data_IF_919870287051
#
_entry.id   IF_919870287051
#
_cell.length_a   1.000
_cell.length_b   1.000
_cell.length_c   1.000
_cell.angle_alpha   90.00
_cell.angle_beta   90.00
_cell.angle_gamma   90.00
#
_symmetry.space_group_name_H-M   'P 1'
#
loop_
_entity.id
_entity.type
_entity.pdbx_description
1 polymer ?
#
# COMPACT_ATOMS: atom_id res chain seq x y z
N UNK A 1 0.40 -21.13 7.90
CA UNK A 1 -0.29 -19.95 8.30
C UNK A 1 -0.72 -18.71 7.63
N UNK A 2 -0.08 -18.80 6.50
CA UNK A 2 -0.62 -17.53 5.80
C UNK A 2 -1.94 -17.21 4.86
N UNK A 3 -2.50 -18.71 4.51
CA UNK A 3 -3.62 -18.88 3.92
C UNK A 3 -5.06 -18.84 4.98
N UNK A 4 -4.56 -18.81 6.03
CA UNK A 4 -5.65 -18.55 6.88
C UNK A 4 -5.94 -16.72 7.17
N UNK A 5 -5.26 -15.95 7.03
CA UNK A 5 -5.12 -14.50 7.18
C UNK A 5 -5.89 -13.80 5.63
N UNK A 6 -5.80 -14.65 4.45
CA UNK A 6 -6.72 -14.30 3.68
C UNK A 6 -8.12 -14.21 3.77
N UNK A 7 -8.66 -15.65 3.93
CA UNK A 7 -10.13 -15.65 4.15
C UNK A 7 -11.06 -14.64 5.24
N UNK A 8 -10.32 -14.08 5.91
CA UNK A 8 -10.26 -12.70 7.19
C UNK A 8 -10.52 -11.58 6.74
N UNK A 9 -10.31 -11.38 5.51
CA UNK A 9 -10.02 -10.20 4.76
C UNK A 9 -11.38 -10.12 3.88
N UNK A 10 -11.53 -11.49 3.38
CA UNK A 10 -12.65 -11.53 2.20
C UNK A 10 -14.21 -10.95 3.03
N UNK A 11 -14.47 -11.25 4.15
CA UNK A 11 -15.83 -10.77 5.20
C UNK A 11 -16.08 -9.50 4.70
N UNK A 12 -15.05 -8.67 4.49
CA UNK A 12 -15.39 -7.19 4.61
C UNK A 12 -15.70 -6.78 3.70
N UNK A 13 -15.89 -6.98 2.43
CA UNK A 13 -15.91 -6.08 1.04
C UNK A 13 -17.42 -6.98 0.45
N UNK A 14 -18.04 -7.86 1.03
CA UNK A 14 -19.31 -8.13 0.51
C UNK A 14 -20.55 -7.27 0.76
N UNK A 15 -20.59 -6.22 1.62
CA UNK A 15 -21.46 -5.17 1.81
C UNK A 15 -22.07 -4.04 1.58
N UNK A 16 -20.73 -3.92 0.79
CA UNK A 16 -21.14 -2.61 -0.14
C UNK A 16 -21.46 -2.81 -1.98
N UNK A 17 -21.43 -3.78 -2.32
CA UNK A 17 -21.55 -3.90 -3.73
C UNK A 17 -22.63 -3.80 -4.27
N UNK A 18 -24.15 -3.42 -3.43
CA UNK A 18 -25.25 -3.80 -4.18
C UNK A 18 -25.43 -2.23 -4.23
N UNK A 19 -25.19 -1.16 -4.26
CA UNK A 19 -25.51 0.30 -4.82
C UNK A 19 -25.28 1.10 -4.63
N UNK A 20 -23.90 0.80 -5.12
CA UNK A 20 -22.64 2.28 -5.60
C UNK A 20 -22.18 1.74 -6.90
N UNK A 21 -22.94 1.22 -7.95
CA UNK A 21 -21.59 0.87 -8.88
C UNK A 21 -22.40 1.80 -10.08
N UNK A 22 -23.00 2.93 -9.37
CA UNK A 22 -23.04 4.09 -10.57
C UNK A 22 -22.61 5.24 -10.09
N UNK A 23 -22.45 5.58 -9.15
CA UNK A 23 -21.64 6.62 -8.36
C UNK A 23 -19.98 6.64 -8.22
N UNK A 24 -19.76 5.33 -8.14
CA UNK A 24 -18.08 5.03 -8.02
C UNK A 24 -17.18 5.64 -9.38
N UNK A 25 -18.24 4.93 -10.81
CA UNK A 25 -17.57 5.29 -12.13
C UNK A 25 -17.69 6.84 -12.55
N UNK A 26 -18.52 7.09 -11.71
CA UNK A 26 -19.00 8.95 -11.91
C UNK A 26 -18.08 9.19 -11.28
N UNK A 27 -17.61 8.98 -10.01
CA UNK A 27 -16.73 9.84 -9.03
C UNK A 27 -15.03 9.67 -9.56
N UNK A 28 -14.87 8.19 -10.05
CA UNK A 28 -13.08 8.10 -10.83
C UNK A 28 -13.22 9.02 -12.01
N UNK A 29 -14.31 9.14 -12.37
CA UNK A 29 -14.32 9.85 -14.17
C UNK A 29 -14.22 11.58 -13.80
N UNK A 30 -14.53 11.98 -13.01
CA UNK A 30 -15.21 13.23 -12.80
C UNK A 30 -13.87 13.38 -11.82
N UNK A 31 -13.06 12.64 -10.75
CA UNK A 31 -11.97 13.12 -10.17
C UNK A 31 -10.59 12.83 -11.53
N UNK A 32 -10.78 11.93 -11.88
CA UNK A 32 -9.66 11.74 -13.32
C UNK A 32 -10.03 12.91 -14.24
N UNK A 33 -10.95 13.23 -14.99
CA UNK A 33 -11.30 14.53 -15.46
C UNK A 33 -10.38 15.51 -14.71
N UNK A 34 -11.21 15.71 -13.37
CA UNK A 34 -10.46 17.00 -12.46
C UNK A 34 -8.60 17.08 -12.57
N UNK A 35 -8.35 15.96 -12.27
CA UNK A 35 -6.75 15.81 -12.65
C UNK A 35 -6.52 15.89 -13.76
N UNK A 36 -6.56 15.69 -14.44
CA UNK A 36 -6.53 15.74 -16.24
C UNK A 36 -6.60 16.99 -16.73
N UNK A 37 -8.07 17.76 -16.45
CA UNK A 37 -7.93 19.42 -16.64
C UNK A 37 -6.98 19.88 -15.83
N UNK A 38 -6.68 19.79 -14.60
CA UNK A 38 -5.23 20.46 -13.89
C UNK A 38 -4.01 20.18 -14.71
N UNK A 39 -3.92 19.24 -15.73
CA UNK A 39 -2.94 18.92 -16.64
C UNK A 39 -2.43 19.96 -17.28
N UNK A 40 -2.57 21.24 -17.65
CA UNK A 40 -2.37 22.27 -17.85
C UNK A 40 -1.43 22.80 -16.82
N UNK A 41 -0.89 22.37 -15.50
CA UNK A 41 0.26 23.26 -14.75
C UNK A 41 1.73 23.42 -15.06
N UNK A 42 1.98 24.37 -14.77
CA UNK A 42 3.38 24.78 -15.04
C UNK A 42 4.58 23.72 -14.40
N UNK A 43 5.25 23.49 -15.25
CA UNK A 43 6.08 22.38 -14.03
C UNK A 43 7.17 23.50 -13.37
N UNK A 44 6.68 22.47 -12.00
CA UNK A 44 7.68 22.62 -10.76
C UNK A 44 9.08 22.72 -10.06
N UNK A 45 9.88 23.12 -10.48
CA UNK A 45 11.28 23.07 -10.59
C UNK A 45 12.06 23.37 -9.22
N UNK A 46 11.00 23.78 -8.66
CA UNK A 46 11.87 24.33 -6.80
C UNK A 46 9.95 24.03 -5.69
N UNK A 47 10.41 23.44 -4.81
CA UNK A 47 9.83 23.48 -3.49
C UNK A 47 10.48 24.11 -2.22
N UNK A 48 10.16 24.76 -1.27
CA UNK A 48 10.19 24.86 -0.26
C UNK A 48 11.05 23.40 0.50
N UNK A 49 12.38 23.63 0.79
CA UNK A 49 13.41 22.58 1.13
C UNK A 49 12.45 21.91 2.58
N UNK A 50 13.25 21.34 3.21
CA UNK A 50 13.01 20.52 4.75
C UNK A 50 13.96 21.70 5.32
N UNK A 51 13.26 22.13 6.65
CA UNK A 51 13.59 23.61 7.46
C UNK A 51 14.86 22.70 8.11
N UNK A 52 15.69 23.43 8.32
CA UNK A 52 17.05 22.53 8.93
C UNK A 52 16.70 23.52 10.67
N UNK A 53 15.65 24.17 10.25
CA UNK A 53 15.83 24.64 12.23
C UNK A 53 14.00 24.19 12.62
N UNK A 54 13.45 23.35 12.15
CA UNK A 54 12.16 23.11 12.65
C UNK A 54 12.66 21.26 12.92
N UNK A 55 13.28 20.49 13.69
CA UNK A 55 13.89 19.66 14.26
C UNK A 55 13.09 19.30 15.51
N UNK A 56 12.49 18.51 15.79
CA UNK A 56 11.90 18.01 17.00
C UNK A 56 12.61 16.70 17.44
N UNK A 57 12.75 16.30 18.81
CA UNK A 57 14.08 15.21 19.39
C UNK A 57 13.06 14.25 20.07
N UNK A 58 13.43 13.28 19.66
CA UNK A 58 12.46 12.16 21.20
C UNK A 58 14.00 11.82 21.37
N UNK A 59 14.21 11.80 22.67
CA UNK A 59 15.47 11.29 23.44
C UNK A 59 15.17 9.87 24.04
N UNK A 60 14.38 8.89 23.55
CA UNK A 60 14.05 8.00 24.17
C UNK A 60 14.50 7.07 22.66
N UNK A 61 14.23 7.23 21.62
CA UNK A 61 14.51 7.01 20.63
C UNK A 61 15.72 6.88 19.67
N UNK A 62 16.28 8.38 20.01
CA UNK A 62 17.60 9.22 19.94
C UNK A 62 17.14 9.10 18.25
N UNK A 63 15.94 10.12 18.16
CA UNK A 63 15.41 10.42 16.44
C UNK A 63 15.33 11.71 16.68
N UNK A 64 15.60 12.30 15.48
CA UNK A 64 14.89 13.73 15.46
C UNK A 64 14.35 13.84 14.16
N UNK A 65 13.38 14.46 13.95
CA UNK A 65 11.81 14.14 13.51
C UNK A 65 11.10 15.59 12.84
N UNK A 66 10.84 15.31 11.70
CA UNK A 66 9.84 16.89 11.32
C UNK A 66 8.74 16.09 10.53
N UNK A 67 7.29 16.78 10.69
CA UNK A 67 5.80 16.21 10.02
C UNK A 67 5.38 17.81 9.39
N UNK A 68 4.35 17.30 8.59
CA UNK A 68 3.65 18.10 7.86
C UNK A 68 4.01 19.21 6.80
N UNK A 69 5.29 18.43 6.47
CA UNK A 69 5.97 18.86 5.35
C UNK A 69 5.45 18.13 3.85
N UNK A 70 4.57 19.62 3.26
CA UNK A 70 4.11 19.37 1.68
C UNK A 70 5.09 18.86 1.22
N UNK A 71 4.86 17.64 0.31
CA UNK A 71 5.92 17.57 -0.82
C UNK A 71 5.16 18.05 -2.31
N UNK A 72 4.75 18.88 -2.42
CA UNK A 72 4.12 19.67 -3.81
C UNK A 72 3.31 20.35 -3.56
N UNK A 73 3.26 21.37 -4.51
CA UNK A 73 3.42 23.07 -4.68
C UNK A 73 1.58 23.07 -4.55
N UNK A 74 0.57 22.05 -4.71
CA UNK A 74 -0.58 22.33 -4.92
C UNK A 74 -1.20 20.76 -4.99
N UNK A 75 -1.30 21.01 -3.44
CA UNK A 75 -1.91 19.34 -2.94
C UNK A 75 -3.47 19.27 -3.32
N UNK A 76 -4.16 18.17 -4.10
CA UNK A 76 -5.22 18.07 -4.10
C UNK A 76 -5.89 17.51 -2.62
N UNK A 77 -5.52 17.24 -1.81
CA UNK A 77 -5.84 17.18 -0.75
C UNK A 77 -4.85 16.97 0.82
N UNK A 78 -4.79 18.46 1.07
CA UNK A 78 -3.74 18.99 2.16
C UNK A 78 -3.42 17.93 3.16
N UNK A 79 -4.79 17.16 3.31
CA UNK A 79 -4.42 16.07 4.72
C UNK A 79 -3.36 15.04 4.24
N UNK A 80 -3.67 14.13 3.38
CA UNK A 80 -2.76 12.84 2.93
C UNK A 80 -1.63 13.32 2.24
N UNK A 81 -1.54 15.07 1.39
CA UNK A 81 -0.26 15.26 0.56
C UNK A 81 1.07 15.48 1.31
N UNK A 82 1.26 15.24 2.57
CA UNK A 82 2.15 15.40 3.45
C UNK A 82 2.71 14.35 3.70
N UNK A 83 4.30 14.78 4.10
CA UNK A 83 5.32 13.49 4.86
C UNK A 83 5.77 14.27 6.21
N UNK A 84 6.43 13.20 7.02
CA UNK A 84 7.11 12.74 8.29
C UNK A 84 8.22 12.53 7.71
N UNK A 85 9.39 13.04 8.37
CA UNK A 85 10.93 12.22 8.22
C UNK A 85 11.41 12.16 9.79
N UNK A 86 12.34 11.05 9.63
CA UNK A 86 12.49 10.49 11.11
C UNK A 86 14.16 10.33 10.76
N UNK A 87 14.67 10.46 11.33
CA UNK A 87 16.43 10.32 11.49
C UNK A 87 17.08 10.26 12.50
N UNK A 88 18.11 8.63 12.36
CA UNK A 88 18.60 8.82 13.79
C UNK A 88 19.59 9.68 13.96
N UNK A 89 19.51 10.22 15.71
CA UNK A 89 20.32 10.92 16.05
C UNK A 89 21.73 11.71 15.74
N UNK A 90 22.34 10.43 15.77
CA UNK A 90 24.08 10.50 15.24
C UNK A 90 24.18 11.12 13.97
N UNK A 91 23.15 10.78 12.47
CA UNK A 91 23.59 11.83 11.64
C UNK A 91 23.66 12.97 11.87
N UNK A 92 23.10 13.61 13.14
CA UNK A 92 22.57 14.97 13.04
C UNK A 92 23.49 15.91 13.75
N UNK A 93 24.01 16.97 13.75
CA UNK A 93 24.81 17.68 14.05
C UNK A 93 23.94 18.93 14.60
N UNK A 94 23.55 19.32 16.01
CA UNK A 94 21.84 19.71 16.40
C UNK A 94 22.30 21.16 17.32
N UNK A 95 21.73 22.19 17.44
CA UNK A 95 21.84 22.94 18.32
C UNK A 95 19.88 23.32 18.47
N UNK A 96 19.83 23.15 19.97
CA UNK A 96 18.37 23.73 20.34
C UNK A 96 18.27 25.06 20.48
N UNK A 97 17.40 25.16 20.06
CA UNK A 97 16.58 26.85 19.97
C UNK A 97 15.36 27.45 20.83
N UNK A 98 15.77 26.39 22.13
CA UNK A 98 14.99 26.44 23.37
C UNK A 98 13.46 27.15 23.11
N UNK A 99 12.96 26.42 22.32
CA UNK A 99 11.53 26.56 21.63
C UNK A 99 11.07 25.02 22.01
N UNK A 100 11.49 23.85 21.71
CA UNK A 100 11.40 22.81 21.72
C UNK A 100 12.03 22.37 20.75
N UNK A 101 12.20 22.96 19.35
CA UNK A 101 12.97 22.32 18.13
C UNK A 101 14.19 22.41 18.37
N UNK A 102 15.45 21.98 17.28
CA UNK A 102 16.64 22.07 17.33
C UNK A 102 16.96 22.53 15.29
N UNK A 103 18.24 23.68 15.91
CA UNK A 103 18.37 23.37 14.33
C UNK A 103 19.33 22.24 13.70
N UNK A 104 19.70 21.60 13.16
CA UNK A 104 20.44 20.09 12.51
C UNK A 104 21.00 20.77 11.46
N UNK A 105 22.26 19.99 10.93
CA UNK A 105 23.09 20.24 10.37
C UNK A 105 23.35 18.41 10.02
N UNK A 106 23.38 18.06 9.06
CA UNK A 106 24.59 16.80 8.43
C UNK A 106 25.84 15.97 9.21
N UNK A 107 25.67 15.25 9.94
CA UNK A 107 26.41 14.66 10.52
C UNK A 107 27.38 13.46 9.62
N UNK A 108 28.04 14.02 8.81
CA UNK A 108 29.14 12.49 7.92
C UNK A 108 29.84 11.99 8.42
N UNK A 109 30.69 12.23 9.79
CA UNK A 109 31.53 11.47 10.52
C UNK A 109 30.82 10.23 11.46
N UNK A 110 29.81 10.27 11.67
CA UNK A 110 28.88 9.41 12.49
C UNK A 110 28.49 7.95 11.47
N UNK A 111 28.01 7.15 12.31
CA UNK A 111 27.86 5.67 11.49
C UNK A 111 26.58 5.35 12.51
N UNK A 112 25.35 4.41 11.83
CA UNK A 112 25.23 3.55 13.13
C UNK A 112 24.72 2.50 12.30
N UNK A 113 24.94 0.99 13.08
CA UNK A 113 24.94 -0.26 12.24
C UNK A 113 25.60 -0.18 10.97
N UNK A 114 26.65 0.33 10.72
CA UNK A 114 27.47 0.05 9.10
C UNK A 114 27.13 1.81 8.48
N UNK A 115 25.91 2.30 8.16
CA UNK A 115 25.34 3.17 8.00
C UNK A 115 26.18 4.21 7.95
N UNK A 116 26.27 5.59 7.13
CA UNK A 116 26.99 6.70 8.13
C UNK A 116 25.48 7.57 6.93
N UNK A 117 25.47 8.76 7.38
CA UNK A 117 24.49 9.82 6.86
C UNK A 117 24.61 9.79 5.63
N UNK A 118 25.58 9.83 4.82
CA UNK A 118 25.34 9.85 2.91
C UNK A 118 24.66 8.36 2.68
N UNK A 119 25.29 7.05 3.30
CA UNK A 119 24.74 5.74 2.39
C UNK A 119 23.88 4.95 3.25
N UNK A 120 23.00 5.87 4.43
CA UNK A 120 21.92 5.46 4.98
C UNK A 120 20.71 5.23 3.63
N UNK A 121 19.80 3.99 3.61
CA UNK A 121 19.07 3.56 2.82
C UNK A 121 17.89 4.73 3.49
N UNK A 122 16.85 4.94 2.25
CA UNK A 122 15.63 5.47 2.74
C UNK A 122 14.35 4.46 3.58
N UNK A 123 13.92 4.49 3.78
CA UNK A 123 12.45 3.50 3.36
C UNK A 123 11.13 4.49 4.01
N UNK A 124 10.40 3.94 3.00
CA UNK A 124 8.73 4.47 2.79
C UNK A 124 7.81 3.29 3.57
N UNK A 125 7.23 2.95 4.54
CA UNK A 125 6.12 2.43 4.56
C UNK A 125 5.00 2.38 3.65
N UNK A 126 4.09 1.44 2.90
CA UNK A 126 2.97 1.47 2.44
C UNK A 126 2.05 1.23 3.21
N UNK A 127 0.80 1.88 3.85
CA UNK A 127 -0.11 0.93 4.80
C UNK A 127 -0.76 1.95 4.24
N UNK A 128 -1.78 1.13 3.05
CA UNK A 128 -2.60 1.50 2.58
C UNK A 128 -3.94 0.15 2.51
N UNK A 129 -4.59 -0.47 3.28
CA UNK A 129 -5.17 -1.91 3.83
C UNK A 129 -6.60 -1.25 2.83
N UNK A 130 -6.61 -2.19 1.73
CA UNK A 130 -7.84 -2.27 0.36
C UNK A 130 -8.22 -0.73 -0.18
N UNK A 131 -6.61 -0.24 -0.69
CA UNK A 131 -5.91 1.18 -0.97
C UNK A 131 -7.07 2.44 -0.30
N UNK A 132 -7.12 1.83 0.90
CA UNK A 132 -7.68 3.54 1.41
C UNK A 132 -6.58 4.70 1.59
N UNK A 133 -7.04 5.51 1.77
CA UNK A 133 -5.93 6.65 1.90
C UNK A 133 -5.19 6.88 3.13
N UNK A 134 -4.04 7.10 3.37
CA UNK A 134 -3.01 6.84 4.20
C UNK A 134 -2.57 8.43 4.82
N UNK A 135 -3.16 8.76 6.28
CA UNK A 135 -2.98 10.37 6.75
C UNK A 135 -1.59 10.44 7.08
N UNK A 136 -1.17 11.40 6.50
CA UNK A 136 0.18 11.87 7.14
C UNK A 136 0.62 12.04 8.55
N UNK A 137 1.32 11.68 8.97
CA UNK A 137 2.19 12.01 10.61
C UNK A 137 1.87 13.24 11.02
N UNK A 138 1.19 14.08 12.21
CA UNK A 138 1.25 15.25 12.53
C UNK A 138 2.18 15.21 13.99
N UNK A 139 2.58 13.66 14.38
CA UNK A 139 3.41 13.66 15.42
C UNK A 139 4.31 12.60 15.62
N UNK A 140 5.51 12.71 16.44
CA UNK A 140 6.23 11.35 16.20
C UNK A 140 5.64 10.18 16.19
N UNK A 141 6.47 9.23 14.89
CA UNK A 141 5.99 7.98 14.68
C UNK A 141 6.14 7.35 15.03
N UNK A 142 5.95 6.10 16.10
CA UNK A 142 6.70 5.01 17.38
C UNK A 142 7.56 4.23 16.13
N UNK A 143 7.05 3.79 15.38
CA UNK A 143 7.25 2.61 14.51
C UNK A 143 8.31 2.66 13.82
N UNK A 144 8.86 4.33 13.50
CA UNK A 144 10.36 4.96 13.59
C UNK A 144 11.56 4.12 13.96
N UNK A 145 11.47 4.20 14.86
CA UNK A 145 12.43 3.75 16.12
C UNK A 145 13.21 2.74 15.96
N UNK A 146 12.21 1.76 15.55
CA UNK A 146 12.95 0.05 15.06
C UNK A 146 14.33 0.49 13.96
N UNK A 147 13.42 1.31 12.50
CA UNK A 147 13.93 1.67 11.36
C UNK A 147 15.80 2.32 11.85
N UNK A 148 15.47 3.65 12.30
CA UNK A 148 16.26 4.42 13.04
C UNK A 148 17.90 3.83 13.53
N UNK A 149 17.40 2.76 14.45
CA UNK A 149 18.40 1.83 15.31
C UNK A 149 18.95 1.33 14.38
N UNK A 150 18.00 0.75 13.85
CA UNK A 150 19.23 0.01 11.99
C UNK A 150 20.24 0.57 11.06
N UNK A 151 19.71 2.24 11.78
CA UNK A 151 20.92 3.32 10.69
C UNK A 151 20.10 3.59 9.37
N UNK A 152 18.63 3.69 9.41
CA UNK A 152 17.82 3.83 8.08
C UNK A 152 17.24 5.33 8.26
N UNK A 153 16.94 5.64 7.24
CA UNK A 153 15.90 7.43 7.30
C UNK A 153 14.39 6.30 7.36
N UNK A 154 13.44 6.96 7.97
CA UNK A 154 12.05 6.35 8.19
C UNK A 154 11.20 7.45 7.57
N UNK A 155 10.39 7.37 6.56
CA UNK A 155 9.83 8.39 5.64
C UNK A 155 8.07 8.39 5.87
N UNK A 156 7.93 8.80 6.46
CA UNK A 156 5.77 8.19 6.57
C UNK A 156 5.44 9.63 5.66
N UNK A 157 5.14 8.61 4.90
CA UNK A 157 4.31 10.05 3.74
C UNK A 157 2.84 9.61 3.47
N UNK A 158 2.09 10.21 3.52
CA UNK A 158 0.48 10.00 3.28
C UNK A 158 0.09 10.26 1.84
N UNK A 159 -0.63 9.43 1.38
CA UNK A 159 -1.41 9.77 0.00
C UNK A 159 -2.64 9.55 0.08
N UNK A 160 -3.47 9.76 -0.72
CA UNK A 160 -4.74 9.80 -0.85
C UNK A 160 -5.13 8.36 -1.52
N UNK A 161 -6.11 7.55 -0.92
CA UNK A 161 -6.73 6.34 -1.59
C UNK A 161 -7.23 6.31 -2.19
N UNK A 162 -8.30 5.36 -2.90
CA UNK A 162 -8.93 4.80 -3.74
C UNK A 162 -10.33 5.42 -3.66
N UNK A 163 -10.64 6.41 -3.16
CA UNK A 163 -12.01 7.44 -3.31
C UNK A 163 -11.51 8.52 -3.66
N UNK A 164 -10.32 9.02 -3.85
CA UNK A 164 -9.88 9.72 -4.93
C UNK A 164 -9.72 9.60 -6.24
N UNK A 165 -9.70 8.16 -6.75
CA UNK A 165 -9.98 7.66 -7.81
C UNK A 165 -8.22 7.11 -8.56
N UNK A 166 -7.94 6.12 -8.97
CA UNK A 166 -6.46 5.25 -9.61
C UNK A 166 -6.12 6.50 -10.70
N UNK A 167 -4.83 7.09 -11.01
CA UNK A 167 -3.60 6.51 -9.84
C UNK A 167 -3.34 7.09 -9.10
N UNK A 168 -4.11 8.32 -8.02
CA UNK A 168 -3.79 9.30 -6.93
C UNK A 168 -2.71 8.69 -5.82
N UNK A 169 -3.12 7.96 -5.48
CA UNK A 169 -2.14 6.97 -4.23
C UNK A 169 -1.17 6.83 -4.24
N UNK A 170 -0.72 6.17 -5.90
CA UNK A 170 0.68 6.33 -6.47
C UNK A 170 1.54 7.65 -6.72
N UNK A 171 0.41 8.46 -7.38
CA UNK A 171 1.10 9.62 -7.97
C UNK A 171 1.68 10.18 -6.70
N UNK A 172 0.70 10.26 -5.46
CA UNK A 172 1.18 10.97 -4.42
C UNK A 172 2.24 10.49 -3.53
N UNK A 173 2.69 9.51 -3.58
CA UNK A 173 4.26 8.68 -3.27
C UNK A 173 4.93 8.52 -4.03
N UNK A 174 4.94 8.93 -5.38
CA UNK A 174 6.34 9.11 -6.05
C UNK A 174 6.57 10.20 -5.99
N UNK A 175 5.57 11.67 -6.16
CA UNK A 175 5.72 13.07 -5.62
C UNK A 175 6.25 13.16 -4.76
N UNK A 176 6.16 12.44 -3.30
CA UNK A 176 6.93 12.09 -1.78
C UNK A 176 8.04 11.28 -2.22
N UNK A 177 8.58 10.71 -3.20
CA UNK A 177 10.12 10.41 -3.78
C UNK A 177 10.75 11.49 -4.03
N UNK A 178 10.08 11.77 -5.00
CA UNK A 178 10.73 13.37 -5.37
C UNK A 178 11.37 14.06 -4.77
N UNK A 179 10.24 14.99 -4.05
CA UNK A 179 10.58 15.87 -2.78
C UNK A 179 11.78 15.02 -1.83
N UNK A 180 12.15 14.20 -1.37
CA UNK A 180 12.82 13.57 -0.80
C UNK A 180 14.09 13.32 -1.65
N UNK A 181 14.35 13.16 -3.05
CA UNK A 181 15.00 13.16 -3.59
C UNK A 181 15.50 14.94 -4.25
N UNK A 182 14.77 15.98 -3.95
CA UNK A 182 14.81 17.11 -4.15
C UNK A 182 15.66 17.61 -2.78
N UNK A 183 15.53 17.31 -1.98
CA UNK A 183 15.98 17.73 -0.54
C UNK A 183 17.79 16.65 -0.50
N UNK A 184 18.20 16.27 -1.29
CA UNK A 184 19.45 15.79 -1.35
C UNK A 184 20.81 16.44 -0.76
N UNK A 185 21.55 16.45 0.25
CA UNK A 185 22.73 17.21 0.68
C UNK A 185 21.85 17.75 2.07
N UNK A 186 20.28 18.20 2.40
CA UNK A 186 19.30 18.65 3.10
C UNK A 186 19.16 17.91 4.10
N UNK A 187 19.24 16.76 4.26
CA UNK A 187 18.97 15.70 5.01
C UNK A 187 19.78 14.40 4.86
N UNK A 188 20.20 13.62 5.72
CA UNK A 188 20.66 12.34 6.10
C UNK A 188 20.24 11.01 4.90
N UNK A 189 20.89 10.26 4.58
CA UNK A 189 20.28 9.24 3.96
C UNK A 189 20.91 9.30 2.27
N UNK A 190 20.78 8.54 1.92
CA UNK A 190 21.40 8.05 0.40
C UNK A 190 20.23 7.89 -0.22
N UNK A 191 19.64 9.59 -1.44
CA UNK A 191 18.64 9.54 -1.81
C UNK A 191 18.25 9.02 -2.98
N UNK A 192 19.55 7.95 -3.44
CA UNK A 192 19.58 7.06 -4.42
C UNK A 192 18.98 5.47 -3.88
N UNK A 193 18.94 5.51 -2.97
CA UNK A 193 18.71 3.83 -1.84
C UNK A 193 17.28 4.10 -1.60
N UNK A 194 16.19 4.28 -1.92
CA UNK A 194 14.70 4.53 -1.71
C UNK A 194 14.35 2.71 -1.78
N UNK A 195 13.93 2.61 -0.56
CA UNK A 195 12.75 1.09 -0.37
C UNK A 195 11.90 2.11 -0.10
N UNK A 196 10.70 0.96 -0.95
CA UNK A 196 8.90 0.87 -0.63
C UNK A 196 8.74 -0.27 -0.09
N UNK A 197 7.54 -0.94 0.54
CA UNK A 197 7.43 -1.24 1.57
C UNK A 197 5.94 -1.20 1.68
N UNK A 198 4.75 -2.78 1.68
CA UNK A 198 3.66 -2.69 2.26
C UNK A 198 3.13 -3.87 1.96
N UNK A 199 2.14 -4.51 2.36
CA UNK A 199 1.05 -5.31 2.07
C UNK A 199 -0.18 -4.87 1.78
N UNK A 200 -0.84 -5.99 1.30
CA UNK A 200 -2.19 -6.45 0.64
C UNK A 200 -2.21 -5.43 -0.44
N UNK A 201 -3.06 -3.76 -0.18
CA UNK A 201 -3.13 -2.86 -0.96
C UNK A 201 -2.14 -1.75 -1.14
N UNK A 202 -1.29 -1.99 0.12
CA UNK A 202 -0.03 -1.12 -0.09
C UNK A 202 0.61 -1.70 -0.18
N UNK A 203 0.81 -3.23 -0.43
CA UNK A 203 1.94 -4.32 -1.09
C UNK A 203 1.59 -3.94 -2.90
N UNK A 204 0.47 -3.66 -3.48
CA UNK A 204 0.34 -3.45 -4.42
C UNK A 204 0.53 -1.85 -4.91
N UNK A 205 0.60 -0.78 -3.99
CA UNK A 205 0.93 0.31 -4.26
C UNK A 205 2.67 0.48 -4.35
N UNK A 206 3.36 -0.32 -3.50
CA UNK A 206 4.82 -0.75 -3.07
C UNK A 206 5.51 -1.27 -4.71
N UNK A 207 4.56 -2.21 -5.32
CA UNK A 207 4.98 -2.74 -6.20
C UNK A 207 5.08 -2.02 -7.67
N UNK A 208 4.00 -1.34 -7.59
CA UNK A 208 3.31 0.15 -9.00
C UNK A 208 4.74 0.72 -9.08
N UNK A 209 5.24 1.45 -7.69
CA UNK A 209 6.12 2.03 -7.37
C UNK A 209 7.74 1.65 -8.03
N UNK A 210 7.95 -0.22 -7.60
CA UNK A 210 8.50 -0.79 -7.91
C UNK A 210 8.94 -0.31 -9.73
N UNK A 211 7.70 -1.03 -10.40
CA UNK A 211 7.53 -1.55 -11.95
C UNK A 211 7.12 0.00 -12.62
N UNK A 212 6.76 1.39 -12.10
CA UNK A 212 6.65 2.17 -13.21
C UNK A 212 7.48 3.54 -12.57
N UNK A 213 8.55 3.22 -12.18
CA UNK A 213 9.82 4.13 -11.83
C UNK A 213 10.01 4.98 -13.10
N UNK A 214 9.57 6.69 -13.00
CA UNK A 214 10.32 7.53 -14.13
C UNK A 214 8.94 7.40 -15.35
N UNK A 215 8.16 6.30 -15.34
CA UNK A 215 7.13 6.63 -16.40
C UNK A 215 6.33 7.83 -16.56
N UNK A 216 6.37 7.70 -17.86
CA UNK A 216 5.70 9.27 -18.64
C UNK A 216 3.72 8.98 -18.16
N UNK A 217 3.50 7.78 -18.09
CA UNK A 217 1.96 7.73 -17.66
C UNK A 217 1.62 8.66 -16.08
N UNK A 218 2.49 8.82 -15.31
CA UNK A 218 2.16 9.59 -14.05
C UNK A 218 2.18 11.32 -14.48
N UNK A 219 2.98 11.12 -15.19
CA UNK A 219 3.45 12.92 -15.39
C UNK A 219 2.49 13.89 -15.33
N UNK A 220 1.38 13.46 -16.08
CA UNK A 220 -0.39 14.54 -16.14
C UNK A 220 0.01 14.63 -14.65
N UNK A 221 -0.36 13.70 -14.06
CA UNK A 221 -0.83 13.70 -12.58
C UNK A 221 0.05 14.18 -11.52
N UNK A 222 1.93 14.21 -11.86
CA UNK A 222 2.23 15.05 -10.72
C UNK A 222 2.64 15.77 -11.26
N UNK A 223 2.84 16.54 -12.64
CA UNK A 223 1.95 18.07 -12.61
C UNK A 223 0.86 18.74 -12.01
N UNK A 224 -0.19 17.88 -11.84
CA UNK A 224 -1.45 18.24 -11.47
C UNK A 224 -1.39 18.84 -10.14
N UNK A 225 -0.99 18.11 -9.09
CA UNK A 225 -0.20 18.39 -7.95
C UNK A 225 0.96 19.46 -7.38
N UNK A 226 1.64 20.08 -8.67
CA UNK A 226 2.73 20.23 -8.24
C UNK A 226 4.00 19.66 -7.54
N UNK A 227 3.71 18.80 -8.47
CA UNK A 227 5.09 17.17 -7.31
C UNK A 227 6.55 18.06 -8.56
N UNK A 228 7.73 18.22 -7.79
CA UNK A 228 8.90 18.24 -8.41
C UNK A 228 8.90 17.84 -9.25
N UNK A 229 9.38 18.70 -10.40
CA UNK A 229 9.86 18.15 -11.81
C UNK A 229 11.31 18.07 -12.04
N UNK A 230 11.74 17.09 -12.98
CA UNK A 230 12.96 16.68 -13.51
C UNK A 230 14.07 15.99 -12.35
N UNK A 231 13.53 15.43 -11.49
CA UNK A 231 13.68 14.33 -10.31
C UNK A 231 12.99 13.62 -10.40
N UNK A 232 13.49 12.14 -10.71
CA UNK A 232 12.90 10.66 -10.68
C UNK A 232 12.47 10.19 -9.43
N UNK A 233 11.37 9.22 -9.41
CA UNK A 233 10.83 8.90 -8.95
C UNK A 233 11.02 7.23 -8.82
N UNK A 234 11.66 7.09 -9.07
CA UNK A 234 12.47 5.34 -9.30
C UNK A 234 12.62 4.87 -7.80
N UNK A 235 12.32 3.75 -7.78
CA UNK A 235 12.71 3.39 -6.12
C UNK A 235 14.30 1.83 -6.33
N UNK A 236 15.13 1.93 -5.33
CA UNK A 236 15.84 1.20 -5.72
C UNK A 236 15.45 -0.62 -5.66
N UNK A 237 14.44 -0.60 -4.89
CA UNK A 237 13.43 -2.04 -4.33
C UNK A 237 12.20 -1.88 -3.82
N UNK A 238 11.43 -2.23 -4.01
CA UNK A 238 10.12 -2.56 -3.34
C UNK A 238 9.67 -4.17 -2.63
N UNK A 239 9.27 -3.78 -1.80
CA UNK A 239 9.04 -5.35 -0.78
C UNK A 239 7.45 -5.59 -0.80
N UNK A 240 6.76 -6.68 -1.23
CA UNK A 240 5.41 -6.34 -1.28
C UNK A 240 5.24 -7.61 -0.97
N UNK A 241 4.43 -7.61 -0.05
CA UNK A 241 3.11 -8.64 0.87
C UNK A 241 2.20 -9.02 0.74
N UNK A 242 1.55 -10.28 -0.31
CA UNK A 242 0.30 -10.30 -0.95
C UNK A 242 -0.12 -9.49 -1.56
N UNK A 243 0.81 -8.66 -3.06
CA UNK A 243 -0.10 -7.34 -3.37
C UNK A 243 -1.44 -8.04 -4.49
N UNK A 244 -2.19 -7.16 -4.41
CA UNK A 244 -3.31 -7.14 -5.51
C UNK A 244 -3.04 -6.77 -6.27
N UNK A 245 -2.34 -7.07 -7.44
CA UNK A 245 -1.77 -6.43 -8.82
C UNK A 245 -2.34 -6.84 -10.25
N UNK A 246 -3.83 -7.51 -10.02
CA UNK A 246 -4.45 -7.57 -11.37
C UNK A 246 -5.69 -7.54 -11.18
N UNK A 247 -6.60 -6.05 -11.13
CA UNK A 247 -7.22 -5.67 -10.50
C UNK A 247 -8.56 -5.62 -11.41
N UNK A 248 -8.48 -6.24 -12.81
CA UNK A 248 -9.02 -6.01 -13.93
C UNK A 248 -9.86 -7.18 -14.00
N UNK A 249 -9.38 -8.19 -13.38
CA UNK A 249 -10.12 -9.53 -13.70
C UNK A 249 -10.49 -9.80 -11.95
N UNK A 250 -9.91 -9.06 -10.87
CA UNK A 250 -9.91 -9.84 -9.47
C UNK A 250 -11.55 -9.80 -9.33
N UNK A 251 -12.69 -9.42 -9.39
CA UNK A 251 -13.93 -9.75 -8.93
C UNK A 251 -14.50 -11.06 -9.89
N UNK A 252 -14.03 -11.73 -10.91
CA UNK A 252 -14.21 -12.38 -11.67
C UNK A 252 -13.41 -13.47 -11.13
N UNK A 253 -12.19 -13.19 -10.64
CA UNK A 253 -11.37 -14.48 -9.96
C UNK A 253 -12.43 -15.04 -8.27
N UNK A 254 -13.11 -13.74 -8.50
CA UNK A 254 -13.78 -13.87 -6.58
C UNK A 254 -15.10 -14.96 -7.03
N UNK A 255 -15.81 -14.27 -8.18
CA UNK A 255 -16.75 -15.01 -7.93
C UNK A 255 -16.61 -16.43 -8.54
N UNK A 256 -15.44 -17.05 -9.58
CA UNK A 256 -14.83 -17.90 -10.07
C UNK A 256 -14.90 -19.07 -8.86
N UNK A 257 -14.10 -18.25 -7.97
CA UNK A 257 -14.03 -19.18 -6.33
C UNK A 257 -14.95 -19.26 -5.34
N UNK A 258 -15.29 -18.19 -5.22
CA UNK A 258 -16.71 -18.30 -4.31
C UNK A 258 -18.07 -17.88 -4.18
N UNK A 259 -18.44 -18.07 -5.79
CA UNK A 259 -19.27 -17.17 -6.19
C UNK A 259 -20.10 -18.40 -5.97
N UNK A 260 -20.49 -19.75 -6.21
CA UNK A 260 -21.29 -20.60 -5.75
C UNK A 260 -21.17 -21.46 -3.99
N UNK A 261 -20.60 -20.11 -3.54
CA UNK A 261 -20.87 -20.63 -1.80
C UNK A 261 -21.42 -20.13 -1.42
N UNK A 262 -22.33 -19.10 -1.84
CA UNK A 262 -23.56 -18.29 -1.63
C UNK A 262 -24.11 -18.70 -1.50
N UNK A 263 -25.27 -18.51 -0.46
CA UNK A 263 -27.41 -19.25 -0.35
C UNK A 263 -28.07 -17.88 -0.85
N UNK A 264 -27.26 -16.31 -0.48
CA UNK A 264 -28.52 -15.66 0.14
C UNK A 264 -28.78 -15.05 -1.73
N UNK A 265 -28.54 -14.80 -2.31
CA UNK A 265 -28.08 -14.12 -3.59
C UNK A 265 -29.72 -13.92 -4.40
N UNK A 266 -30.13 -13.46 -4.85
CA UNK A 266 -31.45 -13.17 -5.85
C UNK A 266 -30.77 -13.86 -7.00
N UNK A 267 -31.93 -13.72 -8.05
CA UNK A 267 -31.66 -14.49 -9.34
C UNK A 267 -30.73 -13.84 -10.35
N UNK A 268 -30.99 -12.29 -10.03
CA UNK A 268 -30.30 -11.59 -11.41
C UNK A 268 -28.56 -11.54 -10.10
N UNK A 269 -28.11 -11.22 -9.35
CA UNK A 269 -26.87 -11.67 -8.49
C UNK A 269 -26.47 -12.54 -9.13
N UNK A 270 -27.12 -13.89 -8.72
CA UNK A 270 -26.71 -14.97 -9.52
C UNK A 270 -26.24 -15.29 -10.88
N UNK A 271 -27.07 -14.64 -11.80
CA UNK A 271 -26.46 -14.56 -13.39
C UNK A 271 -25.39 -13.87 -13.26
N UNK A 272 -25.35 -12.96 -12.41
CA UNK A 272 -24.12 -11.64 -12.43
C UNK A 272 -22.93 -12.74 -11.71
N UNK A 273 -22.95 -13.30 -11.39
CA UNK A 273 -22.08 -13.92 -10.52
C UNK A 273 -21.11 -15.19 -11.39
N UNK A 274 -22.45 -16.16 -12.13
CA UNK A 274 -22.33 -16.74 -12.79
C UNK A 274 -21.40 -16.29 -14.49
N UNK A 275 -21.82 -15.16 -14.34
CA UNK A 275 -20.97 -14.47 -15.82
C UNK A 275 -19.68 -14.24 -15.90
N UNK A 276 -19.69 -13.39 -14.56
CA UNK A 276 -18.27 -13.13 -13.87
C UNK A 276 -17.17 -14.49 -13.69
N UNK A 277 -17.71 -15.88 -13.66
CA UNK A 277 -17.05 -16.98 -13.51
C UNK A 277 -16.64 -17.64 -14.71
N UNK A 278 -17.52 -17.53 -15.78
CA UNK A 278 -17.26 -17.68 -16.89
C UNK A 278 -16.25 -16.34 -17.90
N UNK A 279 -16.13 -15.27 -17.27
CA UNK A 279 -15.41 -14.47 -18.05
C UNK A 279 -13.77 -14.77 -17.40
N UNK A 280 -13.87 -15.45 -15.67
CA UNK A 280 -12.44 -15.73 -15.18
C UNK A 280 -12.08 -16.69 -16.22
N UNK A 281 -13.07 -17.51 -16.26
CA UNK A 281 -12.46 -19.37 -16.76
C UNK A 281 -11.65 -18.74 -18.40
N UNK A 282 -12.66 -18.00 -19.21
CA UNK A 282 -11.81 -17.51 -20.19
C UNK A 282 -10.71 -16.66 -20.45
N UNK A 283 -10.38 -15.93 -19.32
CA UNK A 283 -9.25 -14.98 -19.38
C UNK A 283 -8.34 -15.85 -18.44
N UNK A 284 -8.38 -17.25 -18.10
CA UNK A 284 -7.21 -17.68 -17.56
C UNK A 284 -7.03 -18.90 -19.10
N UNK A 285 -8.30 -19.05 -19.58
CA UNK A 285 -7.82 -20.04 -20.91
C UNK A 285 -7.28 -19.20 -21.47
N UNK A 286 -7.66 -17.70 -22.02
CA UNK A 286 -6.78 -16.85 -23.20
C UNK A 286 -5.16 -16.63 -22.55
N UNK A 287 -5.01 -16.56 -21.55
CA UNK A 287 -3.51 -16.85 -21.37
C UNK A 287 -2.60 -18.03 -21.47
N UNK A 288 -3.23 -19.20 -21.66
CA UNK A 288 -2.12 -20.00 -22.32
C UNK A 288 -1.43 -20.38 -21.28
N UNK A 289 -1.46 -20.92 -19.62
CA UNK A 289 -0.85 -20.68 -18.75
C UNK A 289 -0.26 -22.20 -18.64
N UNK A 290 1.02 -22.83 -18.62
CA UNK A 290 1.14 -24.13 -18.43
C UNK A 290 2.13 -24.82 -17.07
N UNK A 291 1.96 -25.98 -16.90
CA UNK A 291 2.37 -26.83 -15.80
C UNK A 291 4.13 -26.43 -16.04
N UNK A 292 4.98 -27.15 -15.11
CA UNK A 292 6.44 -27.29 -15.55
C UNK A 292 6.74 -28.65 -16.17
N UNK A 293 5.71 -29.29 -17.17
CA UNK A 293 6.03 -30.35 -17.89
C UNK A 293 5.41 -29.96 -19.50
N UNK A 294 5.11 -28.75 -19.63
CA UNK A 294 4.37 -27.34 -20.76
C UNK A 294 3.15 -28.09 -21.26
N UNK A 295 2.29 -28.74 -20.27
CA UNK A 295 1.07 -28.84 -20.59
C UNK A 295 -0.07 -27.53 -20.62
N UNK A 296 -0.60 -27.27 -21.47
CA UNK A 296 -1.37 -26.09 -20.84
C UNK A 296 -2.87 -26.33 -20.11
N UNK A 297 -2.78 -25.38 -19.11
CA UNK A 297 -3.60 -25.36 -18.07
C UNK A 297 -4.65 -25.17 -18.59
N UNK A 298 -6.12 -25.24 -18.46
CA UNK A 298 -7.24 -24.73 -18.66
C UNK A 298 -8.60 -24.75 -17.47
N UNK A 299 -9.12 -23.98 -17.42
CA UNK A 299 -10.59 -24.07 -16.86
C UNK A 299 -12.07 -24.85 -17.49
N UNK A 300 -12.35 -25.36 -16.82
CA UNK A 300 -13.76 -25.84 -17.86
C UNK A 300 -15.00 -25.79 -16.75
N UNK A 301 -16.34 -25.49 -17.37
CA UNK A 301 -17.34 -25.97 -16.30
C UNK A 301 -17.68 -27.19 -16.21
N UNK A 302 -18.16 -27.23 -14.63
CA UNK A 302 -18.35 -28.47 -14.20
C UNK A 302 -20.05 -28.26 -13.87
N UNK A 303 -20.32 -27.62 -13.67
CA UNK A 303 -22.35 -27.87 -13.75
C UNK A 303 -22.17 -26.22 -13.72
N UNK A 304 -23.39 -26.27 -14.52
CA UNK A 304 -24.10 -24.38 -14.78
C UNK A 304 -23.89 -23.58 -14.01
N UNK A 305 -23.10 -22.71 -14.53
CA UNK A 305 -22.37 -21.61 -13.99
C UNK A 305 -21.03 -21.67 -13.65
N UNK A 306 -20.64 -22.78 -13.10
CA UNK A 306 -19.86 -23.22 -12.19
C UNK A 306 -18.61 -23.95 -13.12
N UNK A 307 -17.00 -22.84 -12.78
CA UNK A 307 -16.12 -23.18 -13.71
C UNK A 307 -14.68 -24.26 -12.71
N UNK A 308 -15.49 -25.26 -12.04
CA UNK A 308 -14.31 -25.89 -10.98
C UNK A 308 -14.06 -27.09 -11.60
N UNK A 309 -13.43 -26.88 -12.78
CA UNK A 309 -13.44 -28.64 -13.67
C UNK A 309 -11.76 -27.76 -14.30
N UNK A 310 -11.13 -28.94 -14.98
CA UNK A 310 -10.45 -28.85 -15.67
C UNK A 310 -8.50 -28.57 -15.25
N UNK A 311 -7.87 -28.36 -15.94
CA UNK A 311 -6.18 -28.70 -15.70
C UNK A 311 -5.85 -27.96 -14.85
N UNK A 312 -6.28 -26.59 -15.21
CA UNK A 312 -6.04 -25.05 -13.67
C UNK A 312 -6.41 -25.58 -12.84
N UNK A 313 -7.92 -26.01 -12.34
CA UNK A 313 -8.60 -26.30 -11.73
C UNK A 313 -7.72 -27.54 -10.46
N UNK A 314 -7.42 -28.51 -11.50
CA UNK A 314 -6.84 -29.45 -10.88
C UNK A 314 -4.71 -29.36 -9.89
N UNK A 315 -4.82 -28.76 -10.79
CA UNK A 315 -2.91 -27.77 -10.33
C UNK A 315 -3.15 -27.15 -9.12
N UNK A 316 -4.52 -26.36 -9.42
CA UNK A 316 -4.59 -25.91 -8.00
C UNK A 316 -4.51 -25.98 -6.64
N UNK A 317 -5.57 -27.05 -7.05
CA UNK A 317 -6.02 -28.29 -5.72
C UNK A 317 -5.11 -28.93 -5.25
N UNK A 318 -3.93 -29.28 -6.68
CA UNK A 318 -2.76 -29.86 -6.01
C UNK A 318 -1.71 -29.24 -5.05
N UNK A 319 -1.82 -27.84 -5.53
CA UNK A 319 -0.86 -27.12 -4.73
C UNK A 319 -1.37 -27.17 -2.95
N UNK A 320 -2.70 -26.47 -2.93
CA UNK A 320 -3.58 -26.47 -1.66
C UNK A 320 -3.33 -28.16 -0.72
N UNK A 321 -3.60 -28.78 -1.70
CA UNK A 321 -3.30 -30.26 -0.90
C UNK A 321 -1.84 -30.41 -0.67
N UNK A 322 -0.74 -29.99 -0.93
CA UNK A 322 0.47 -30.32 -0.94
C UNK A 322 0.90 -29.09 0.39
N UNK A 323 0.16 -27.98 0.29
CA UNK A 323 0.32 -27.29 1.22
C UNK A 323 0.00 -27.26 2.60
N UNK A 324 -1.46 -28.35 2.75
CA UNK A 324 -1.95 -28.90 3.78
C UNK A 324 -0.90 -29.57 4.56
N UNK A 325 -0.71 -30.62 3.44
CA UNK A 325 -0.22 -31.81 3.98
C UNK A 325 0.73 -31.22 4.49
N UNK A 326 1.74 -30.30 4.40
CA UNK A 326 3.22 -29.72 5.13
C UNK A 326 2.64 -29.26 5.85
N UNK A 327 1.35 -28.75 6.27
CA UNK A 327 1.29 -28.06 7.07
C UNK A 327 0.46 -29.19 8.10
N UNK A 328 -0.08 -30.03 8.50
CA UNK A 328 -0.37 -31.09 9.09
C UNK A 328 0.94 -31.79 9.61
N UNK A 329 2.09 -31.93 8.53
CA UNK A 329 3.18 -32.63 8.91
C UNK A 329 3.99 -31.92 10.50
N UNK A 330 4.23 -30.74 9.68
CA UNK A 330 4.45 -29.43 11.06
C UNK A 330 3.96 -29.13 12.03
N UNK A 331 3.05 -29.70 12.34
CA UNK A 331 1.83 -29.16 13.25
C UNK A 331 1.54 -29.75 14.48
N UNK A 332 1.74 -29.71 15.63
CA UNK A 332 1.39 -30.73 16.68
C UNK A 332 0.20 -30.41 17.15
N UNK A 333 -0.85 -31.22 17.37
CA UNK A 333 -2.42 -31.10 17.47
C UNK A 333 -2.68 -31.34 19.04
N UNK A 334 -3.73 -31.02 19.56
CA UNK A 334 -4.31 -29.43 19.24
C UNK A 334 -3.51 -28.50 18.82
N UNK A 335 -3.87 -27.92 18.10
CA UNK A 335 -3.29 -26.63 17.47
C UNK A 335 -4.14 -24.99 17.93
N UNK A 336 -2.93 -24.33 18.78
CA UNK A 336 -3.55 -23.52 19.22
C UNK A 336 -2.93 -22.09 18.44
N UNK A 337 -3.91 -21.26 17.63
CA UNK A 337 -3.06 -20.47 17.12
C UNK A 337 -2.49 -19.57 18.34
N UNK A 338 -1.59 -19.15 18.74
CA UNK A 338 -1.13 -18.04 19.13
C UNK A 338 -1.08 -16.76 18.76
N UNK A 339 -2.30 -15.95 18.66
CA UNK A 339 -2.71 -14.54 18.62
C UNK A 339 -1.58 -13.97 19.78
N UNK A 340 -0.30 -13.59 18.73
CA UNK A 340 0.61 -12.44 18.71
C UNK A 340 -0.41 -11.29 18.92
N UNK A 341 -0.51 -10.82 20.14
CA UNK A 341 -1.17 -9.61 20.38
C UNK A 341 -0.83 -8.54 19.46
N UNK A 342 -0.89 -8.29 18.11
CA UNK A 342 -0.57 -7.39 17.10
C UNK A 342 -0.54 -6.34 18.08
N UNK A 343 0.74 -5.72 17.99
CA UNK A 343 1.27 -4.28 18.12
C UNK A 343 -0.04 -3.38 17.75
N UNK A 344 -0.62 -2.38 18.79
CA UNK A 344 -1.79 -1.70 18.22
C UNK A 344 -1.42 -0.54 17.43
N UNK A 345 -0.95 -1.26 16.27
CA UNK A 345 -1.43 0.61 15.18
C UNK A 345 -2.28 1.47 15.47
N UNK A 346 -1.51 2.53 16.50
CA UNK A 346 -2.84 3.74 16.77
C UNK A 346 -2.91 4.09 15.00
N UNK A 347 -4.33 3.98 15.76
CA UNK A 347 -5.67 4.71 14.82
C UNK A 347 -7.03 4.97 14.68
N UNK A 348 -7.56 5.15 16.36
CA UNK A 348 -9.11 4.80 15.94
C UNK A 348 -9.56 6.15 15.83
N UNK A 349 -9.92 6.23 14.07
CA UNK A 349 -11.11 6.98 14.06
C UNK A 349 -12.48 6.61 14.53
N UNK A 350 -12.95 7.54 15.69
CA UNK A 350 -14.11 7.75 15.96
C UNK A 350 -15.30 7.69 15.26
N UNK A 351 -16.14 6.89 14.90
CA UNK A 351 -17.52 7.28 14.43
C UNK A 351 -17.98 5.70 13.87
N UNK A 352 -19.15 5.40 14.52
CA UNK A 352 -20.16 4.46 14.10
C UNK A 352 -21.09 3.74 15.52
N UNK A 353 -21.86 4.39 16.14
CA UNK A 353 -22.42 3.74 16.99
C UNK A 353 -23.11 1.88 16.79
N UNK A 354 -23.08 0.91 16.92
CA UNK A 354 -23.52 -0.32 16.78
C UNK A 354 -24.82 -0.42 17.13
N UNK A 355 -25.72 -0.58 16.50
CA UNK A 355 -27.03 -1.23 16.82
C UNK A 355 -27.18 -2.56 17.62
N UNK A 356 -27.55 -2.11 19.14
CA UNK A 356 -27.35 -3.85 19.59
C UNK A 356 -28.81 -4.41 18.97
N UNK A 357 -28.33 -5.91 19.20
CA UNK A 357 -29.00 -7.00 18.39
C UNK A 357 -28.56 -7.86 19.35
N UNK A 358 -28.41 -8.66 20.41
CA UNK A 358 -28.65 -10.17 20.94
C UNK A 358 -28.75 -10.91 19.78
N UNK A 359 -27.91 -12.08 19.44
CA UNK A 359 -28.94 -13.57 19.63
C UNK A 359 -28.06 -14.30 20.35
N UNK A 360 -29.01 -14.72 21.20
CA UNK A 360 -29.16 -15.50 21.88
C UNK A 360 -28.67 -17.23 21.43
N UNK A 361 -27.89 -17.64 21.92
CA UNK A 361 -27.81 -19.08 20.97
C UNK A 361 -28.48 -19.93 22.26
N UNK A 362 -29.47 -20.70 21.33
CA UNK A 362 -29.88 -22.00 22.11
C UNK A 362 -29.86 -23.62 21.47
N UNK A 363 -29.32 -24.46 22.28
CA UNK A 363 -28.67 -25.70 22.42
C UNK A 363 -28.32 -26.47 20.76
#
# INVERSE_FOLDING_TARGET
GLFLAAALVLSGCSNHAAENGSSAAQTETETSQAETERAGGTAVTSLPQIDATKWKYNSDDKVYWQTGISYCADPADEEYEMLGIFVPAAYMNAKDNGDGTFTCTINSQAAVKGYTADSAPIVIPVNTPGYSAMTAPTDYVADSASYTAAGFIYVAAGCRGRDAGAPAGVTDLKAAIRYIRYNDGVIPGDVDRVFSFGMSGGGAQSALLGATGDSEDYEPYLTAIGAVSGVSDAVTGSMCWCPITELDYADEAYEWNLGNTRTDLTEQEQTLSNGMAEAFAQYINDLGLKDSSGNVLTLTESEEGIYQSGTYYEYLKGVVETSLNNFLEDTTFPYTVETKKGRQGGGRGQGGQKPDGALQGGN
#
